data_IF_000457175572
#
_entry.id   IF_000457175572
#
_cell.length_a   1.000
_cell.length_b   1.000
_cell.length_c   1.000
_cell.angle_alpha   90.00
_cell.angle_beta   90.00
_cell.angle_gamma   90.00
#
_symmetry.space_group_name_H-M   'P 1'
#
loop_
_entity.id
_entity.type
_entity.pdbx_description
1 polymer ?
#
# COMPACT_ATOMS: atom_id res chain seq x y z
N UNK A 1 -48.01 -27.58 41.04
CA UNK A 1 -48.69 -27.84 39.88
C UNK A 1 -49.94 -27.21 39.70
N UNK A 2 -49.49 -26.21 38.72
CA UNK A 2 -50.97 -25.59 37.43
C UNK A 2 -50.10 -25.14 36.71
N UNK A 3 -50.53 -25.64 35.15
CA UNK A 3 -50.25 -25.57 33.69
C UNK A 3 -50.97 -24.16 33.71
N UNK A 4 -50.52 -23.37 32.80
CA UNK A 4 -51.63 -22.64 32.09
C UNK A 4 -50.56 -22.47 30.57
N UNK A 5 -50.68 -23.02 29.51
CA UNK A 5 -50.10 -22.41 28.09
C UNK A 5 -50.54 -21.25 27.97
N UNK A 6 -49.83 -20.51 27.28
CA UNK A 6 -49.66 -19.50 26.71
C UNK A 6 -49.29 -19.58 25.15
N UNK A 7 -50.12 -19.66 24.06
CA UNK A 7 -49.43 -19.87 22.88
C UNK A 7 -48.81 -18.26 22.34
N UNK A 8 -48.02 -18.00 21.80
CA UNK A 8 -47.93 -17.02 21.00
C UNK A 8 -47.37 -17.25 19.77
N UNK A 9 -48.65 -17.63 19.01
CA UNK A 9 -48.26 -17.65 17.64
C UNK A 9 -48.16 -16.01 17.25
N UNK A 10 -46.85 -15.52 16.74
CA UNK A 10 -46.23 -13.96 16.35
C UNK A 10 -45.96 -14.17 15.33
N UNK A 11 -46.01 -14.75 14.14
CA UNK A 11 -44.96 -13.90 12.85
C UNK A 11 -44.28 -13.22 12.81
N UNK A 12 -43.07 -14.38 11.85
CA UNK A 12 -42.35 -14.14 11.46
C UNK A 12 -41.71 -12.93 10.71
N UNK A 13 -41.03 -11.90 10.52
CA UNK A 13 -40.70 -11.03 10.24
C UNK A 13 -39.77 -11.09 8.29
N UNK A 14 -41.14 -11.42 7.58
CA UNK A 14 -40.35 -11.46 6.05
C UNK A 14 -39.16 -10.80 6.04
N UNK A 15 -38.70 -11.71 5.53
CA UNK A 15 -36.96 -11.10 5.11
C UNK A 15 -36.94 -9.62 3.87
N UNK A 16 -36.48 -8.75 4.26
CA UNK A 16 -36.05 -7.77 3.33
C UNK A 16 -35.18 -8.24 1.91
N UNK A 17 -35.01 -9.29 1.57
CA UNK A 17 -34.44 -9.01 -0.04
C UNK A 17 -33.41 -8.55 -0.53
N UNK A 18 -32.30 -8.89 0.46
CA UNK A 18 -31.36 -8.32 0.08
C UNK A 18 -30.57 -7.88 -1.34
N UNK A 19 -31.24 -7.40 -2.27
CA UNK A 19 -30.68 -7.19 -3.05
C UNK A 19 -29.26 -7.76 -3.40
N UNK A 20 -28.94 -8.67 -4.38
CA UNK A 20 -26.89 -8.41 -4.60
C UNK A 20 -26.73 -7.68 -5.40
N UNK A 21 -25.86 -6.67 -4.58
CA UNK A 21 -25.09 -5.83 -5.38
C UNK A 21 -24.33 -6.35 -6.33
N UNK A 22 -23.93 -6.08 -7.68
CA UNK A 22 -22.97 -6.24 -8.37
C UNK A 22 -21.37 -6.21 -7.70
N UNK A 23 -20.79 -6.94 -7.66
CA UNK A 23 -19.52 -7.35 -7.29
C UNK A 23 -19.01 -6.69 -9.36
N UNK A 24 -18.65 -5.54 -8.28
CA UNK A 24 -17.58 -4.64 -9.11
C UNK A 24 -16.29 -5.69 -9.29
N UNK A 25 -16.19 -6.57 -10.91
CA UNK A 25 -15.06 -7.72 -10.82
C UNK A 25 -14.04 -6.35 -11.52
N UNK A 26 -13.06 -5.75 -10.36
CA UNK A 26 -12.03 -5.28 -10.78
C UNK A 26 -11.36 -6.10 -11.41
N UNK A 27 -11.82 -6.31 -13.26
CA UNK A 27 -10.73 -7.08 -14.42
C UNK A 27 -9.25 -6.10 -13.95
N UNK A 28 -8.43 -7.52 -13.70
CA UNK A 28 -7.10 -6.99 -13.87
C UNK A 28 -6.54 -6.26 -14.97
N UNK A 29 -6.23 -5.04 -14.84
CA UNK A 29 -5.72 -4.21 -15.72
C UNK A 29 -4.21 -4.81 -16.48
N UNK A 30 -3.66 -6.09 -15.99
CA UNK A 30 -2.22 -6.79 -16.39
C UNK A 30 -2.74 -7.80 -17.55
N UNK A 31 -3.84 -8.05 -17.97
CA UNK A 31 -3.99 -8.78 -19.07
C UNK A 31 -3.53 -8.02 -20.84
N UNK A 32 -3.67 -6.99 -20.28
CA UNK A 32 -3.61 -5.99 -21.86
C UNK A 32 -1.90 -5.99 -22.89
N UNK A 33 -0.70 -6.07 -21.34
CA UNK A 33 0.33 -5.52 -21.79
C UNK A 33 1.37 -7.52 -22.42
N UNK A 34 0.70 -8.65 -22.74
CA UNK A 34 1.56 -9.58 -23.27
C UNK A 34 0.72 -10.33 -23.98
N UNK A 35 -0.19 -9.39 -25.23
CA UNK A 35 -0.62 -10.04 -26.32
C UNK A 35 -0.35 -9.25 -27.68
N UNK A 36 1.11 -9.03 -27.72
CA UNK A 36 1.54 -8.60 -29.08
C UNK A 36 2.47 -9.22 -29.69
N UNK A 37 2.56 -10.61 -29.68
CA UNK A 37 2.97 -11.75 -30.66
C UNK A 37 2.03 -12.33 -31.49
N UNK A 38 2.92 -12.87 -32.64
CA UNK A 38 1.48 -13.54 -33.54
C UNK A 38 0.79 -12.83 -34.61
N UNK A 39 1.78 -11.87 -35.49
CA UNK A 39 0.96 -11.70 -36.85
C UNK A 39 2.09 -11.14 -37.60
N UNK A 40 2.79 -11.98 -38.17
CA UNK A 40 3.68 -12.17 -39.40
C UNK A 40 4.07 -13.52 -40.53
N UNK A 41 2.96 -14.07 -40.24
CA UNK A 41 3.82 -15.47 -41.02
C UNK A 41 2.96 -15.49 -42.20
N UNK A 42 3.97 -15.70 -43.39
CA UNK A 42 3.05 -15.74 -44.46
C UNK A 42 3.73 -14.01 -45.47
N UNK A 43 4.47 -14.40 -46.44
CA UNK A 43 5.15 -14.43 -47.82
C UNK A 43 6.06 -14.95 -48.40
N UNK A 44 5.76 -16.12 -49.10
CA UNK A 44 5.81 -16.66 -50.13
C UNK A 44 7.51 -16.62 -50.90
N UNK A 45 7.90 -17.83 -50.53
CA UNK A 45 9.02 -17.86 -52.06
C UNK A 45 8.92 -16.85 -53.34
N UNK A 46 9.81 -16.83 -53.98
CA UNK A 46 10.45 -16.58 -55.13
C UNK A 46 11.87 -16.93 -55.21
N UNK A 47 11.88 -17.81 -55.55
CA UNK A 47 13.32 -18.40 -56.33
C UNK A 47 13.63 -17.37 -57.31
N UNK A 48 14.60 -16.36 -57.68
CA UNK A 48 15.48 -16.68 -58.11
C UNK A 48 16.94 -17.00 -58.58
N UNK A 49 17.30 -18.47 -59.27
CA UNK A 49 18.47 -18.56 -59.26
C UNK A 49 19.13 -17.10 -60.76
N UNK A 50 19.84 -17.12 -59.95
CA UNK A 50 20.73 -16.06 -61.32
C UNK A 50 22.11 -16.28 -60.46
N UNK A 51 23.13 -17.00 -61.37
CA UNK A 51 24.98 -16.60 -61.49
C UNK A 51 25.75 -16.54 -60.34
N UNK A 52 26.03 -17.83 -60.37
CA UNK A 52 27.44 -18.29 -59.59
C UNK A 52 28.81 -16.85 -60.14
N UNK A 53 29.37 -16.02 -59.99
CA UNK A 53 30.74 -15.76 -60.42
C UNK A 53 31.61 -16.30 -59.08
N UNK A 54 32.38 -17.32 -59.84
CA UNK A 54 33.75 -17.86 -59.50
C UNK A 54 35.05 -16.96 -58.64
N UNK A 55 35.20 -17.83 -57.65
CA UNK A 55 36.77 -17.68 -56.92
C UNK A 55 36.91 -16.30 -56.77
N UNK A 56 36.46 -15.88 -55.69
CA UNK A 56 36.86 -15.45 -54.07
C UNK A 56 38.39 -15.65 -53.55
N UNK A 57 39.51 -15.46 -54.39
CA UNK A 57 40.78 -15.94 -53.94
C UNK A 57 40.73 -15.21 -52.39
N UNK A 58 40.84 -15.97 -51.34
CA UNK A 58 41.33 -15.66 -49.89
C UNK A 58 42.42 -15.44 -49.67
N UNK A 59 43.56 -15.16 -50.15
CA UNK A 59 44.84 -14.87 -50.01
C UNK A 59 45.56 -13.50 -49.33
N UNK A 60 44.29 -12.71 -50.06
CA UNK A 60 44.76 -11.29 -49.27
C UNK A 60 44.22 -10.49 -48.34
N UNK A 61 44.58 -11.34 -46.94
CA UNK A 61 43.72 -10.51 -45.66
C UNK A 61 44.82 -9.25 -45.42
N UNK A 62 44.45 -8.47 -45.53
CA UNK A 62 45.25 -6.89 -44.81
C UNK A 62 45.62 -7.56 -43.49
N UNK A 63 46.95 -7.91 -43.03
CA UNK A 63 47.07 -7.82 -41.47
C UNK A 63 46.23 -6.65 -40.44
N UNK A 64 45.07 -7.49 -39.93
CA UNK A 64 44.64 -6.77 -39.35
C UNK A 64 45.26 -5.92 -38.05
N UNK A 65 45.65 -4.38 -38.07
CA UNK A 65 46.17 -3.70 -37.61
C UNK A 65 44.84 -3.56 -36.14
N UNK A 66 45.72 -3.74 -35.65
CA UNK A 66 44.44 -3.90 -34.35
C UNK A 66 44.23 -2.43 -33.73
N UNK A 67 42.60 -2.11 -34.00
CA UNK A 67 42.32 -0.59 -33.50
C UNK A 67 42.75 -0.30 -32.34
N UNK A 68 43.37 0.38 -32.07
CA UNK A 68 43.70 1.03 -30.73
C UNK A 68 42.82 2.25 -30.42
N UNK A 69 42.07 1.78 -29.35
CA UNK A 69 41.05 3.02 -28.67
C UNK A 69 41.02 3.59 -28.84
N UNK A 70 40.36 5.06 -29.04
CA UNK A 70 40.88 6.39 -29.00
C UNK A 70 40.70 6.96 -27.67
N UNK A 71 41.13 7.83 -27.21
CA UNK A 71 41.34 8.20 -26.07
C UNK A 71 39.75 9.04 -25.84
N UNK A 72 39.35 9.21 -26.56
CA UNK A 72 37.79 10.15 -26.52
C UNK A 72 36.92 8.68 -26.08
N UNK A 73 36.85 7.11 -26.50
CA UNK A 73 36.46 6.36 -25.83
C UNK A 73 36.57 5.91 -24.64
N UNK A 74 37.78 6.12 -24.38
CA UNK A 74 38.02 5.44 -22.59
C UNK A 74 37.26 6.60 -21.88
N UNK A 75 37.34 8.23 -22.03
CA UNK A 75 36.80 9.45 -21.76
C UNK A 75 35.24 8.79 -21.37
N UNK A 76 34.69 8.71 -22.33
CA UNK A 76 32.74 8.49 -22.68
C UNK A 76 32.66 7.18 -22.11
N UNK A 77 33.79 6.08 -21.65
CA UNK A 77 33.18 5.11 -20.77
C UNK A 77 33.55 5.43 -19.72
N UNK A 78 34.28 6.01 -19.04
CA UNK A 78 34.62 6.90 -17.30
C UNK A 78 33.59 7.67 -17.25
N UNK A 79 32.73 8.47 -18.44
CA UNK A 79 31.60 9.12 -18.12
C UNK A 79 30.44 8.31 -17.62
N UNK A 80 30.05 7.23 -18.77
CA UNK A 80 29.41 6.25 -18.33
C UNK A 80 29.50 6.09 -16.82
N UNK A 81 30.32 5.37 -16.52
CA UNK A 81 30.04 4.77 -15.11
C UNK A 81 29.90 6.01 -14.05
N UNK A 82 30.45 7.46 -14.21
CA UNK A 82 30.31 8.35 -13.35
C UNK A 82 28.31 9.06 -13.49
N UNK A 83 28.18 9.13 -13.87
CA UNK A 83 27.17 9.67 -14.56
C UNK A 83 25.85 9.08 -15.54
N UNK A 84 25.66 8.32 -15.36
CA UNK A 84 25.10 7.27 -16.37
C UNK A 84 23.84 7.67 -17.54
N UNK A 85 23.16 8.84 -16.65
CA UNK A 85 22.04 9.13 -18.16
C UNK A 85 23.19 10.44 -19.11
N UNK A 86 24.15 10.86 -18.63
CA UNK A 86 25.10 11.93 -19.44
C UNK A 86 25.69 10.88 -20.37
N UNK A 87 26.01 9.60 -19.63
CA UNK A 87 26.92 9.01 -20.85
C UNK A 87 26.16 8.05 -21.41
N UNK A 88 24.90 7.94 -21.52
CA UNK A 88 23.85 7.10 -22.61
C UNK A 88 23.91 8.29 -23.61
N UNK A 89 23.66 9.75 -23.46
CA UNK A 89 23.89 10.73 -24.29
C UNK A 89 24.92 10.63 -25.50
N UNK A 90 26.07 10.97 -24.50
CA UNK A 90 27.41 11.16 -25.07
C UNK A 90 27.46 9.87 -25.95
N UNK A 91 27.58 8.35 -25.22
CA UNK A 91 27.26 6.87 -26.38
C UNK A 91 26.48 7.22 -27.31
N UNK A 92 25.42 7.97 -27.46
CA UNK A 92 24.47 7.86 -28.59
C UNK A 92 24.96 8.97 -29.51
N UNK A 93 25.68 9.89 -29.46
CA UNK A 93 26.13 10.96 -30.14
C UNK A 93 27.61 10.89 -30.64
N UNK A 94 27.97 9.89 -30.15
CA UNK A 94 29.85 9.03 -30.67
C UNK A 94 29.03 7.64 -31.18
N UNK A 95 27.93 7.38 -31.40
CA UNK A 95 27.47 6.18 -32.14
C UNK A 95 27.36 6.41 -33.60
N UNK A 96 26.37 7.70 -33.45
CA UNK A 96 25.74 8.77 -34.74
C UNK A 96 27.03 9.12 -35.65
N UNK A 97 27.91 9.69 -34.92
CA UNK A 97 29.10 10.27 -35.50
C UNK A 97 30.25 9.26 -35.92
N UNK A 98 30.22 8.17 -35.55
CA UNK A 98 31.24 6.74 -36.10
C UNK A 98 30.47 6.30 -37.04
N UNK A 99 29.11 6.02 -36.87
CA UNK A 99 28.44 5.49 -38.04
C UNK A 99 28.78 6.35 -39.44
N UNK A 100 28.69 7.47 -39.29
CA UNK A 100 28.99 8.52 -40.39
C UNK A 100 30.36 8.40 -41.22
N UNK A 101 31.44 8.07 -40.35
CA UNK A 101 32.94 8.46 -40.81
C UNK A 101 33.41 6.88 -41.20
N UNK A 102 33.06 6.13 -39.99
CA UNK A 102 33.68 4.09 -40.64
C UNK A 102 33.08 3.15 -41.06
N UNK A 103 31.62 2.80 -41.36
CA UNK A 103 30.38 2.21 -41.81
C UNK A 103 30.62 0.70 -40.99
N UNK A 104 31.42 0.63 -39.69
CA UNK A 104 31.24 -0.48 -39.33
C UNK A 104 31.41 -0.39 -37.79
N UNK A 105 30.47 -0.59 -36.96
CA UNK A 105 30.03 -0.65 -35.89
C UNK A 105 30.99 -1.77 -35.65
N UNK A 106 31.56 -1.18 -33.96
CA UNK A 106 32.92 -2.08 -33.49
C UNK A 106 31.72 -3.03 -32.01
N UNK A 107 31.85 -4.05 -31.85
CA UNK A 107 31.44 -4.80 -30.80
C UNK A 107 31.50 -3.79 -29.35
N UNK A 108 32.15 -3.25 -29.21
CA UNK A 108 33.11 -2.73 -28.14
C UNK A 108 31.65 -1.58 -27.79
N UNK A 109 31.08 -0.68 -28.87
CA UNK A 109 29.88 0.28 -28.77
C UNK A 109 28.55 -0.13 -28.24
N UNK A 110 28.54 -1.69 -28.82
CA UNK A 110 27.30 -2.64 -28.21
C UNK A 110 27.18 -2.75 -26.84
N UNK A 111 28.45 -3.16 -26.82
CA UNK A 111 28.15 -3.46 -25.11
C UNK A 111 28.20 -2.94 -23.94
N UNK A 112 28.89 -1.79 -24.37
CA UNK A 112 28.72 -0.23 -23.66
C UNK A 112 27.17 0.25 -24.17
N UNK A 113 26.88 0.58 -24.37
CA UNK A 113 25.07 1.10 -24.92
C UNK A 113 24.45 -0.21 -23.99
N UNK A 114 24.46 -1.50 -23.78
CA UNK A 114 23.71 -2.32 -23.33
C UNK A 114 23.77 -1.88 -21.54
N UNK A 115 25.45 -2.01 -21.25
CA UNK A 115 25.63 -2.19 -19.90
C UNK A 115 25.17 -0.23 -19.58
N UNK A 116 25.15 0.38 -20.34
CA UNK A 116 24.67 1.98 -19.72
C UNK A 116 23.06 1.78 -19.67
N UNK A 117 22.25 1.42 -20.49
CA UNK A 117 20.82 0.96 -20.87
C UNK A 117 20.48 0.19 -19.45
N UNK A 118 21.11 -0.72 -18.60
CA UNK A 118 21.19 -1.61 -17.42
C UNK A 118 20.81 -0.82 -16.31
N UNK A 119 22.49 -0.21 -16.35
CA UNK A 119 23.04 0.76 -15.00
C UNK A 119 21.63 1.80 -15.13
N UNK A 120 21.40 2.58 -15.73
CA UNK A 120 20.52 3.29 -16.46
C UNK A 120 18.72 3.43 -15.09
N UNK A 121 18.55 1.90 -16.02
CA UNK A 121 17.35 1.28 -15.78
C UNK A 121 17.29 0.64 -13.91
N UNK A 122 18.94 0.62 -13.29
CA UNK A 122 18.98 0.34 -12.23
C UNK A 122 18.78 1.55 -11.20
N UNK A 123 19.27 2.53 -12.17
CA UNK A 123 19.35 3.86 -11.09
C UNK A 123 18.07 4.57 -10.74
N UNK A 124 17.11 4.44 -12.05
CA UNK A 124 15.99 4.82 -12.08
C UNK A 124 15.03 4.22 -10.70
N UNK A 125 15.16 2.65 -11.00
CA UNK A 125 14.42 1.99 -9.74
C UNK A 125 14.80 1.94 -8.26
N UNK A 126 16.32 2.32 -8.57
CA UNK A 126 16.69 2.33 -7.22
C UNK A 126 16.23 3.78 -6.58
N UNK A 127 16.31 4.78 -7.30
CA UNK A 127 15.93 5.92 -7.08
C UNK A 127 13.80 6.11 -6.75
N UNK A 128 13.21 5.72 -6.92
CA UNK A 128 11.78 5.48 -6.90
C UNK A 128 11.61 4.25 -5.86
N UNK A 129 12.27 3.43 -5.28
CA UNK A 129 12.34 2.69 -3.94
C UNK A 129 13.13 3.63 -2.99
N UNK A 130 14.33 4.07 -2.89
CA UNK A 130 14.17 4.71 -1.85
C UNK A 130 13.59 6.39 -1.77
N UNK A 131 12.83 7.15 -2.63
CA UNK A 131 12.09 7.62 -2.59
C UNK A 131 10.56 7.11 -1.75
N UNK A 132 10.05 5.74 -2.11
CA UNK A 132 8.90 5.08 -1.28
C UNK A 132 9.59 4.71 0.12
N UNK A 133 10.81 4.34 0.27
CA UNK A 133 11.03 4.23 1.55
C UNK A 133 10.95 5.52 2.47
N UNK A 134 11.91 6.89 2.11
CA UNK A 134 11.65 8.08 2.21
C UNK A 134 10.15 9.11 2.93
N UNK A 135 9.46 8.55 2.19
CA UNK A 135 8.15 8.79 2.26
C UNK A 135 7.18 8.15 3.39
N UNK A 136 7.44 6.51 3.20
CA UNK A 136 6.79 5.82 4.41
C UNK A 136 7.61 6.06 5.70
N UNK A 137 8.83 6.70 6.30
CA UNK A 137 9.37 6.98 7.21
C UNK A 137 8.23 8.45 7.72
N UNK A 138 8.64 9.53 6.76
CA UNK A 138 7.89 10.60 6.79
C UNK A 138 6.53 10.49 7.50
N UNK A 139 5.86 9.23 6.33
CA UNK A 139 4.37 9.11 6.91
C UNK A 139 4.55 8.64 8.38
N UNK A 140 4.80 7.57 8.50
CA UNK A 140 4.92 6.99 10.32
C UNK A 140 5.40 8.11 10.55
N UNK A 141 6.22 8.84 11.27
CA UNK A 141 6.67 9.95 12.02
C UNK A 141 5.63 11.01 11.75
N UNK A 142 4.85 11.15 10.80
CA UNK A 142 3.48 12.04 11.26
C UNK A 142 2.43 11.17 11.73
N UNK A 143 2.32 10.00 11.93
CA UNK A 143 1.12 9.52 12.53
C UNK A 143 1.65 9.13 13.71
N UNK A 144 3.31 9.36 14.41
CA UNK A 144 3.58 9.23 15.32
C UNK A 144 3.31 10.52 16.25
N UNK A 145 3.71 12.02 15.30
CA UNK A 145 3.80 13.06 16.16
C UNK A 145 1.39 13.69 16.29
N UNK A 146 1.42 12.92 15.11
CA UNK A 146 -0.29 13.46 15.16
C UNK A 146 -1.08 12.42 16.40
N UNK A 147 -0.10 10.84 16.87
CA UNK A 147 -0.97 10.60 17.99
C UNK A 147 -0.83 10.64 19.62
N UNK A 148 0.59 11.86 19.56
CA UNK A 148 0.71 12.46 20.89
C UNK A 148 0.11 13.04 21.48
N UNK A 149 -1.26 13.82 21.03
CA UNK A 149 -2.20 14.22 21.85
C UNK A 149 -2.99 12.90 23.02
N UNK A 150 -3.51 12.03 21.79
CA UNK A 150 -4.35 11.18 22.06
C UNK A 150 -3.30 10.11 23.15
N UNK A 151 -2.44 9.41 22.78
CA UNK A 151 -1.09 9.27 24.09
C UNK A 151 -1.34 10.18 25.47
N UNK A 152 -0.91 11.52 25.41
CA UNK A 152 -1.20 11.98 26.49
C UNK A 152 -1.98 11.91 27.07
N UNK A 153 -3.53 11.76 26.55
CA UNK A 153 -4.35 11.79 26.92
C UNK A 153 -4.94 10.59 28.26
N UNK A 154 -4.43 9.67 27.23
CA UNK A 154 -4.39 7.95 27.78
C UNK A 154 -3.36 8.28 29.04
N UNK A 155 -1.97 8.72 28.83
CA UNK A 155 -1.22 8.49 29.99
C UNK A 155 -2.00 9.39 31.42
N UNK A 156 -2.79 10.23 31.26
CA UNK A 156 -3.64 10.62 32.57
C UNK A 156 -5.01 10.13 33.12
N UNK A 157 -5.09 8.87 32.67
CA UNK A 157 -5.72 7.73 33.25
C UNK A 157 -5.11 6.43 32.89
N UNK A 158 -4.31 5.81 33.37
CA UNK A 158 -3.58 4.54 33.91
C UNK A 158 -4.61 3.30 33.68
N UNK A 159 -3.99 2.22 32.88
CA UNK A 159 -5.20 0.98 33.59
C UNK A 159 -6.74 1.17 32.07
N UNK A 160 -6.55 2.21 31.54
CA UNK A 160 -8.07 2.11 31.02
C UNK A 160 -8.37 1.18 29.62
N UNK A 161 -6.93 1.30 29.23
CA UNK A 161 -7.08 -0.05 28.47
C UNK A 161 -7.12 -1.72 28.30
N UNK A 162 -6.45 -2.06 29.54
CA UNK A 162 -6.49 -3.04 30.32
C UNK A 162 -7.97 -3.40 30.76
N UNK A 163 -8.58 -2.43 31.74
CA UNK A 163 -9.45 -2.59 32.10
C UNK A 163 -11.17 -3.36 30.72
N UNK A 164 -11.76 -4.26 31.40
CA UNK A 164 -12.76 -4.38 30.42
C UNK A 164 -13.90 -3.55 29.86
N UNK A 165 -13.95 -3.43 28.32
CA UNK A 165 -14.73 -2.41 27.64
C UNK A 165 -13.83 -1.16 28.05
N UNK A 166 -12.78 -1.14 28.30
CA UNK A 166 -11.92 0.10 28.18
C UNK A 166 -12.22 1.21 29.94
N UNK A 167 -12.40 0.06 30.89
CA UNK A 167 -13.23 0.67 32.11
C UNK A 167 -14.75 1.57 32.11
N UNK A 168 -14.70 0.60 31.52
CA UNK A 168 -16.82 0.76 31.06
C UNK A 168 -17.32 0.49 32.89
N UNK A 169 -17.95 1.39 34.11
CA UNK A 169 -18.18 1.42 35.03
C UNK A 169 -19.08 0.18 35.79
N UNK A 170 -18.31 -0.36 36.38
CA UNK A 170 -18.82 -0.90 37.46
C UNK A 170 -19.75 -0.67 38.17
N UNK A 171 -21.49 -0.46 38.23
CA UNK A 171 -22.51 -0.46 39.07
C UNK A 171 -22.16 0.25 40.23
N UNK A 172 -22.18 1.57 40.65
CA UNK A 172 -22.58 1.88 42.23
C UNK A 172 -23.88 1.66 42.68
N UNK A 173 -23.95 1.60 43.86
CA UNK A 173 -25.45 0.84 44.64
C UNK A 173 -26.39 1.32 44.00
N UNK A 174 -27.08 2.16 43.06
CA UNK A 174 -28.09 3.15 42.68
C UNK A 174 -28.01 3.32 41.26
N UNK A 175 -29.45 3.37 40.81
CA UNK A 175 -29.50 3.52 39.08
C UNK A 175 -28.88 4.90 39.03
N UNK A 176 -29.11 6.22 39.95
CA UNK A 176 -28.85 7.43 39.50
C UNK A 176 -26.98 7.37 39.43
N UNK A 177 -26.57 7.02 40.56
CA UNK A 177 -25.02 6.96 40.68
C UNK A 177 -24.54 6.16 39.02
N UNK A 178 -25.27 5.30 38.91
CA UNK A 178 -24.64 4.50 37.69
C UNK A 178 -25.04 5.16 36.48
N UNK A 179 -25.97 5.80 36.03
CA UNK A 179 -26.01 7.11 35.17
C UNK A 179 -24.95 7.71 35.52
N UNK A 180 -24.72 8.88 36.12
CA UNK A 180 -23.74 9.59 36.44
C UNK A 180 -22.23 9.17 36.58
N UNK A 181 -21.85 7.81 36.29
CA UNK A 181 -20.64 7.03 36.21
C UNK A 181 -20.39 6.74 34.73
N UNK A 182 -22.03 6.11 33.60
CA UNK A 182 -21.88 6.06 32.84
C UNK A 182 -21.57 6.99 31.75
N UNK A 183 -22.13 8.51 32.01
CA UNK A 183 -22.56 9.91 31.24
C UNK A 183 -20.73 10.14 31.66
N UNK A 184 -20.11 10.29 32.70
CA UNK A 184 -18.52 10.08 32.71
C UNK A 184 -17.62 9.65 32.05
N UNK A 185 -17.82 8.22 31.50
CA UNK A 185 -17.21 7.56 30.78
C UNK A 185 -17.30 7.85 29.71
N UNK A 186 -18.67 8.05 29.16
CA UNK A 186 -19.04 8.42 27.59
C UNK A 186 -18.33 10.31 27.22
N UNK A 187 -18.50 10.87 28.07
CA UNK A 187 -17.70 12.01 27.66
C UNK A 187 -16.16 12.29 27.65
N UNK A 188 -15.12 11.19 28.53
CA UNK A 188 -14.11 10.86 28.68
C UNK A 188 -13.98 10.47 26.94
N UNK A 189 -14.79 9.47 26.41
CA UNK A 189 -14.22 8.80 25.57
C UNK A 189 -14.48 10.15 24.30
N UNK A 190 -15.63 10.55 24.30
CA UNK A 190 -15.87 11.90 23.77
C UNK A 190 -14.76 13.06 23.48
N UNK A 191 -14.10 13.42 24.38
CA UNK A 191 -12.78 13.82 24.25
C UNK A 191 -11.61 13.19 23.72
N UNK A 192 -11.48 12.28 24.24
CA UNK A 192 -10.75 11.24 23.76
C UNK A 192 -10.64 11.25 21.67
N UNK A 193 -12.29 11.28 21.56
CA UNK A 193 -12.53 10.96 19.93
C UNK A 193 -12.41 12.46 19.16
N UNK A 194 -12.15 13.21 19.73
CA UNK A 194 -11.91 14.56 19.54
C UNK A 194 -10.17 14.90 19.21
N UNK A 195 -9.28 14.25 19.77
CA UNK A 195 -8.26 14.29 19.51
C UNK A 195 -7.77 12.65 18.60
N UNK A 196 -8.44 11.98 18.77
CA UNK A 196 -7.99 10.82 18.17
C UNK A 196 -7.29 10.94 16.36
N UNK A 197 -6.34 10.47 16.49
CA UNK A 197 -5.49 10.31 15.19
C UNK A 197 -6.38 9.68 13.99
N UNK A 198 -6.63 10.15 12.90
CA UNK A 198 -7.48 9.38 11.42
C UNK A 198 -7.59 7.86 11.49
N UNK A 199 -5.81 7.03 11.68
CA UNK A 199 -6.75 5.82 11.89
C UNK A 199 -7.70 5.26 12.94
N UNK A 200 -7.40 5.39 14.13
CA UNK A 200 -8.69 5.50 15.32
C UNK A 200 -10.08 5.99 15.40
N UNK A 201 -9.68 7.46 14.64
CA UNK A 201 -10.91 7.90 15.36
C UNK A 201 -12.29 7.35 15.28
N UNK A 202 -12.82 7.00 14.04
CA UNK A 202 -14.00 6.12 13.88
C UNK A 202 -14.33 5.62 15.20
N UNK A 203 -13.49 4.23 15.55
CA UNK A 203 -13.23 3.56 16.46
C UNK A 203 -13.20 4.38 18.14
N UNK A 204 -12.53 5.18 17.95
CA UNK A 204 -13.15 6.02 19.28
C UNK A 204 -14.55 6.70 19.11
N UNK A 205 -14.95 7.12 18.37
CA UNK A 205 -16.30 7.74 18.32
C UNK A 205 -17.12 6.40 18.56
N UNK A 206 -17.17 5.29 17.57
CA UNK A 206 -17.91 4.16 18.32
C UNK A 206 -17.67 3.96 19.01
N UNK A 207 -17.07 3.98 20.17
CA UNK A 207 -17.16 3.55 21.87
C UNK A 207 -18.25 4.59 22.43
N UNK A 208 -17.56 6.12 22.60
CA UNK A 208 -18.34 7.32 22.83
C UNK A 208 -20.38 7.33 22.17
N UNK A 209 -20.37 6.96 21.17
CA UNK A 209 -22.07 6.65 20.59
C UNK A 209 -22.38 5.51 21.34
N UNK A 210 -21.80 4.08 21.56
CA UNK A 210 -22.81 3.40 21.95
C UNK A 210 -22.61 3.54 23.49
N UNK A 211 -22.12 4.00 24.16
CA UNK A 211 -21.71 4.74 24.96
C UNK A 211 -23.14 5.67 25.53
N UNK A 212 -23.61 6.44 24.90
CA UNK A 212 -24.47 7.49 24.89
C UNK A 212 -25.92 6.71 25.04
N UNK A 213 -25.89 5.72 23.71
CA UNK A 213 -27.32 4.51 23.40
C UNK A 213 -27.14 3.77 24.74
N UNK A 214 -26.45 3.91 25.57
CA UNK A 214 -27.07 2.44 26.56
C UNK A 214 -27.27 3.78 28.10
N UNK A 215 -26.53 5.02 27.89
CA UNK A 215 -27.05 6.24 29.09
C UNK A 215 -28.71 6.09 28.55
N UNK A 216 -28.97 6.55 27.18
CA UNK A 216 -30.22 6.80 26.78
C UNK A 216 -31.27 5.68 27.51
N UNK A 217 -30.62 4.57 27.19
CA UNK A 217 -31.59 3.22 27.52
C UNK A 217 -32.04 2.89 28.90
N UNK A 218 -31.21 2.88 29.63
CA UNK A 218 -31.14 3.31 31.02
C UNK A 218 -32.01 4.55 31.73
N UNK A 219 -31.39 5.42 31.12
CA UNK A 219 -32.44 6.61 31.61
C UNK A 219 -33.74 6.54 31.08
N UNK A 220 -34.38 6.02 30.10
CA UNK A 220 -35.69 5.77 29.70
C UNK A 220 -36.16 4.46 30.34
N UNK A 221 -35.82 3.54 30.78
CA UNK A 221 -36.35 2.20 31.09
C UNK A 221 -36.25 2.00 32.54
N UNK A 222 -35.08 2.85 33.39
CA UNK A 222 -34.52 2.85 34.58
C UNK A 222 -34.39 1.67 35.35
N UNK A 223 -34.38 0.57 33.94
CA UNK A 223 -33.85 -0.81 34.29
C UNK A 223 -32.13 -1.03 33.89
N UNK A 224 -31.52 -1.64 34.18
CA UNK A 224 -30.26 -1.45 34.00
C UNK A 224 -29.45 -3.10 33.74
N UNK A 225 -29.36 -3.66 32.62
CA UNK A 225 -29.14 -4.95 31.97
C UNK A 225 -27.50 -4.84 32.01
N UNK A 226 -26.78 -5.16 33.48
CA UNK A 226 -25.32 -5.03 33.14
C UNK A 226 -24.85 -6.15 32.47
N UNK A 227 -25.04 -7.38 31.82
CA UNK A 227 -24.56 -8.31 30.91
C UNK A 227 -24.84 -8.04 29.76
N UNK A 228 -25.74 -7.65 29.49
CA UNK A 228 -25.89 -7.16 28.11
C UNK A 228 -24.87 -5.57 27.90
N UNK A 229 -25.35 -4.51 28.61
CA UNK A 229 -24.13 -3.70 28.29
C UNK A 229 -22.75 -4.07 28.13
N UNK A 230 -22.23 -4.30 29.37
CA UNK A 230 -21.10 -4.74 29.24
C UNK A 230 -20.16 -6.03 27.99
N UNK A 231 -21.61 -6.67 27.62
CA UNK A 231 -20.90 -7.40 26.48
C UNK A 231 -21.10 -6.81 25.26
N UNK A 232 -21.70 -5.98 24.89
CA UNK A 232 -21.68 -5.03 24.02
C UNK A 232 -20.96 -3.74 23.56
N UNK A 233 -19.94 -3.39 24.60
CA UNK A 233 -19.56 -2.16 25.27
C UNK A 233 -18.04 -3.34 24.68
N UNK A 234 -17.91 -4.62 25.14
CA UNK A 234 -16.47 -5.58 24.87
C UNK A 234 -16.44 -5.65 23.62
N UNK A 235 -17.60 -6.12 22.69
CA UNK A 235 -17.42 -6.26 21.15
C UNK A 235 -17.00 -4.70 20.39
N UNK A 236 -17.59 -3.46 21.21
CA UNK A 236 -17.20 -2.48 20.37
C UNK A 236 -16.00 -1.89 20.66
N UNK A 237 -15.47 -2.19 21.67
CA UNK A 237 -14.16 -2.22 22.27
C UNK A 237 -12.80 -3.07 21.79
N UNK A 238 -13.47 -4.41 21.52
CA UNK A 238 -12.77 -5.12 20.47
C UNK A 238 -12.48 -4.57 19.08
N UNK A 239 -13.45 -4.20 18.66
CA UNK A 239 -13.47 -3.42 17.12
C UNK A 239 -12.96 -2.52 16.69
N UNK A 240 -12.50 -1.68 18.02
CA UNK A 240 -12.01 -0.17 18.05
C UNK A 240 -10.36 0.25 17.49
N UNK A 241 -9.93 -1.28 17.54
CA UNK A 241 -8.13 -1.31 17.46
C UNK A 241 -7.31 0.09 18.24
N UNK A 242 -8.03 -0.20 19.41
CA UNK A 242 -7.43 1.42 20.03
C UNK A 242 -6.33 0.45 20.58
N UNK A 243 -6.22 -0.95 21.34
CA UNK A 243 -4.78 -1.29 21.82
C UNK A 243 -3.83 -1.60 20.61
N UNK A 244 -3.86 -1.46 19.88
CA UNK A 244 -2.95 -1.94 18.56
C UNK A 244 -2.53 -0.69 18.19
N UNK A 245 -3.27 0.48 17.94
CA UNK A 245 -2.70 1.52 17.73
C UNK A 245 -1.30 1.91 18.72
N UNK A 246 -2.60 1.71 20.03
CA UNK A 246 -1.66 3.25 21.97
C UNK A 246 -0.11 2.05 21.52
N UNK A 247 -0.22 0.35 21.74
CA UNK A 247 1.00 -0.38 21.96
C UNK A 247 2.18 -0.32 20.01
N UNK A 248 1.66 0.41 19.47
CA UNK A 248 2.61 0.83 18.23
C UNK A 248 3.00 2.32 18.48
N UNK A 249 2.23 3.43 18.68
CA UNK A 249 2.44 4.84 18.41
C UNK A 249 3.06 5.46 19.92
N UNK A 250 1.94 4.90 20.83
CA UNK A 250 2.24 5.81 22.30
C UNK A 250 3.56 4.99 23.00
N UNK A 251 4.22 4.06 22.65
CA UNK A 251 6.01 3.83 23.24
C UNK A 251 7.10 4.69 22.88
#
# INVERSE_FOLDING_TARGET
MNESAQDTNGTAPTGTEVEPRPVVQQLSAFDFLLREDDAASDSGERAVYAARPSAFDFSDRPEQVKPRATPLEWIALALAVLVPPLGLVLSIIAGFVSRAKRGWTTWVVRTATVLGVILTIAVIVGGVVLDAIGRSEAAEAKIVADSAPFCASLDTTPGILEAPAFGWPTEPTTIDETVVAMKAYQLRWKELADIAPAGISSGTRSIAFAAQSLVTAVESTKVIDRTGNLSHMKAITAAAGIPAWVARYCG
#
